data_IF_358845089799
#
_entry.id   IF_358845089799
#
_cell.length_a   1.000
_cell.length_b   1.000
_cell.length_c   1.000
_cell.angle_alpha   90.00
_cell.angle_beta   90.00
_cell.angle_gamma   90.00
#
_symmetry.space_group_name_H-M   'P 1'
#
loop_
_entity.id
_entity.type
_entity.pdbx_description
1 polymer ?
#
# COMPACT_ATOMS: atom_id res chain seq x y z
N UNK A 1 -23.40 20.98 -7.16
CA UNK A 1 -22.83 21.20 -5.94
C UNK A 1 -22.28 20.40 -4.77
N UNK A 2 -21.96 19.06 -4.84
CA UNK A 2 -21.95 18.39 -3.71
C UNK A 2 -20.42 17.76 -3.33
N UNK A 3 -19.58 18.03 -4.56
CA UNK A 3 -18.44 17.42 -4.68
C UNK A 3 -17.30 18.43 -4.14
N UNK A 4 -17.74 19.37 -3.81
CA UNK A 4 -16.59 20.30 -2.82
C UNK A 4 -16.85 20.08 -0.99
N UNK A 5 -17.62 19.58 -0.73
CA UNK A 5 -17.73 18.93 0.72
C UNK A 5 -16.99 17.87 1.18
N UNK A 6 -16.38 17.07 0.39
CA UNK A 6 -15.75 15.90 0.85
C UNK A 6 -14.66 15.63 1.22
N UNK A 7 -13.40 17.08 0.91
CA UNK A 7 -12.52 17.10 0.55
C UNK A 7 -11.92 17.76 1.43
N UNK A 8 -12.50 19.03 2.08
CA UNK A 8 -12.19 19.96 3.40
C UNK A 8 -12.22 19.64 4.63
N UNK A 9 -13.33 18.83 5.00
CA UNK A 9 -13.27 18.38 6.46
C UNK A 9 -12.76 17.43 6.86
N UNK A 10 -11.99 16.36 6.52
CA UNK A 10 -11.16 15.56 7.19
C UNK A 10 -9.77 15.51 7.20
N UNK A 11 -9.10 16.43 6.87
CA UNK A 11 -7.54 16.38 6.32
C UNK A 11 -7.26 17.13 8.08
N UNK A 12 -7.96 18.26 8.58
CA UNK A 12 -7.31 19.16 9.36
C UNK A 12 -7.57 17.82 11.53
N UNK A 13 -8.71 16.83 11.11
CA UNK A 13 -8.72 16.41 12.54
C UNK A 13 -7.88 15.54 12.11
N UNK A 14 -6.69 15.29 11.30
CA UNK A 14 -5.51 14.52 11.26
C UNK A 14 -4.38 15.01 11.29
N UNK A 15 -4.23 16.61 11.13
CA UNK A 15 -2.81 17.42 11.22
C UNK A 15 -3.27 18.32 12.45
N UNK A 16 -4.27 18.11 13.36
CA UNK A 16 -3.83 18.71 14.23
C UNK A 16 -2.71 18.93 15.25
N UNK A 17 -2.72 19.78 16.15
CA UNK A 17 -1.48 20.07 17.08
C UNK A 17 -0.89 18.86 17.78
N UNK A 18 -2.03 18.31 18.35
CA UNK A 18 -1.65 17.25 19.22
C UNK A 18 -1.31 16.21 18.90
N UNK A 19 -1.42 15.73 17.14
CA UNK A 19 -0.73 14.68 16.57
C UNK A 19 0.39 14.36 16.20
N UNK A 20 1.72 13.66 16.31
CA UNK A 20 2.93 13.68 15.33
C UNK A 20 2.45 13.17 13.90
N UNK A 21 3.29 13.78 13.09
CA UNK A 21 2.75 13.53 11.58
C UNK A 21 4.04 13.11 10.77
N UNK A 22 4.22 12.54 9.76
CA UNK A 22 5.08 11.93 8.74
C UNK A 22 4.58 12.11 7.69
N UNK A 23 5.53 12.86 6.42
CA UNK A 23 4.86 12.48 4.94
C UNK A 23 6.35 11.52 4.53
N UNK A 24 5.17 10.75 3.80
CA UNK A 24 6.52 9.78 2.67
C UNK A 24 6.19 10.07 1.55
N UNK A 25 7.04 10.24 0.57
CA UNK A 25 7.17 10.75 -0.56
C UNK A 25 7.66 9.67 -1.58
N UNK A 26 6.27 9.48 -2.63
CA UNK A 26 6.67 7.68 -3.31
C UNK A 26 6.24 8.64 -4.92
N UNK A 27 6.70 7.76 -5.71
CA UNK A 27 7.00 7.79 -7.22
C UNK A 27 7.00 6.82 -7.86
N UNK A 28 5.52 6.49 -8.69
CA UNK A 28 5.22 5.80 -9.66
C UNK A 28 6.20 5.24 -10.83
N UNK A 29 6.83 4.13 -10.57
CA UNK A 29 7.62 4.36 -11.90
C UNK A 29 9.34 4.74 -11.97
N UNK A 30 9.70 5.98 -10.75
CA UNK A 30 10.98 6.33 -10.94
C UNK A 30 11.21 6.10 -9.02
N UNK A 31 12.58 6.23 -8.88
CA UNK A 31 12.63 6.33 -7.86
C UNK A 31 13.36 7.89 -7.33
N UNK A 32 12.91 8.66 -6.55
CA UNK A 32 13.22 10.06 -6.10
C UNK A 32 14.52 9.56 -5.20
N UNK A 33 14.91 10.88 -5.45
CA UNK A 33 16.52 10.84 -4.36
C UNK A 33 16.27 11.33 -3.16
N UNK A 34 16.70 11.28 -2.11
CA UNK A 34 16.73 12.44 -0.80
C UNK A 34 16.36 13.86 -1.09
N UNK A 35 17.27 14.18 -1.96
CA UNK A 35 17.10 15.70 -2.30
C UNK A 35 15.81 16.16 -2.41
N UNK A 36 15.28 15.26 -4.09
CA UNK A 36 14.18 15.46 -4.35
C UNK A 36 12.58 15.26 -3.99
N UNK A 37 13.08 14.13 -2.91
CA UNK A 37 11.78 13.95 -1.96
C UNK A 37 11.42 14.76 -1.02
N UNK A 38 12.69 15.83 -0.43
CA UNK A 38 12.74 16.87 0.45
C UNK A 38 12.18 18.50 -0.36
N UNK A 39 12.17 18.33 -1.42
CA UNK A 39 12.09 19.31 -2.38
C UNK A 39 10.19 19.17 -2.38
N UNK A 40 10.07 17.62 -2.55
CA UNK A 40 8.42 17.79 -2.68
C UNK A 40 7.83 17.68 -1.06
N UNK A 41 8.57 17.20 -0.42
CA UNK A 41 7.95 17.84 1.31
C UNK A 41 7.64 19.22 1.48
N UNK A 42 8.39 20.00 1.06
CA UNK A 42 8.90 21.47 1.17
C UNK A 42 7.88 21.94 0.09
N UNK A 43 7.53 21.37 -0.87
CA UNK A 43 6.81 21.96 -2.03
C UNK A 43 5.01 21.72 -1.55
N UNK A 44 5.09 20.96 -0.54
CA UNK A 44 3.95 20.77 0.46
C UNK A 44 3.63 21.72 1.65
N UNK A 45 4.10 22.67 1.67
CA UNK A 45 4.45 23.50 2.88
C UNK A 45 2.80 24.84 2.93
N UNK A 46 2.13 24.80 1.73
CA UNK A 46 0.93 24.91 1.89
C UNK A 46 0.00 24.76 2.60
N UNK A 47 -0.07 23.61 2.62
CA UNK A 47 -1.24 22.61 3.31
C UNK A 47 -0.60 22.67 5.16
N UNK A 48 -1.40 23.30 6.07
CA UNK A 48 -1.55 23.40 7.41
C UNK A 48 -1.53 22.13 8.20
N UNK A 49 -0.11 21.84 8.14
CA UNK A 49 0.31 20.87 9.18
C UNK A 49 0.52 21.22 10.28
N UNK A 50 -0.08 20.90 11.15
CA UNK A 50 0.24 22.20 12.90
C UNK A 50 0.73 21.42 13.60
N UNK A 51 0.72 19.64 13.26
CA UNK A 51 1.47 18.62 14.40
C UNK A 51 2.85 18.70 14.27
N UNK A 52 3.62 17.39 15.33
CA UNK A 52 4.77 17.59 15.37
C UNK A 52 5.52 16.65 14.22
N UNK A 53 6.86 17.37 14.24
CA UNK A 53 6.92 16.46 12.90
C UNK A 53 7.95 15.42 13.18
N UNK A 54 7.63 13.56 13.62
CA UNK A 54 8.16 12.58 13.89
C UNK A 54 8.93 11.30 12.88
N UNK A 55 9.84 11.22 12.82
CA UNK A 55 10.41 10.27 12.15
C UNK A 55 9.94 9.14 11.99
N UNK A 56 10.40 8.07 13.13
CA UNK A 56 9.92 7.10 13.93
C UNK A 56 8.65 6.72 14.39
N UNK A 57 7.96 7.53 14.97
CA UNK A 57 6.81 7.27 15.63
C UNK A 57 5.66 8.16 15.61
N UNK A 58 5.69 8.24 13.83
CA UNK A 58 4.81 9.29 13.85
C UNK A 58 2.91 8.21 13.95
N UNK A 59 2.02 9.58 14.45
CA UNK A 59 0.41 8.65 14.91
C UNK A 59 -0.03 8.83 13.34
N UNK A 60 0.04 9.99 12.53
CA UNK A 60 -0.41 10.20 11.36
C UNK A 60 0.72 10.18 10.30
N UNK A 61 0.55 9.21 9.28
CA UNK A 61 1.64 9.09 8.14
C UNK A 61 1.21 9.52 7.01
N UNK A 62 1.69 10.02 6.02
CA UNK A 62 0.70 10.41 4.97
C UNK A 62 1.59 10.43 4.05
N UNK A 63 1.49 10.26 2.75
CA UNK A 63 1.85 9.60 1.38
C UNK A 63 1.47 10.79 0.26
N UNK A 64 2.79 11.14 -0.15
CA UNK A 64 2.14 11.81 -1.48
C UNK A 64 2.92 10.78 -2.60
N UNK A 65 2.05 11.01 -3.63
CA UNK A 65 2.72 9.67 -4.27
C UNK A 65 2.47 10.58 -5.95
N UNK A 66 3.34 10.48 -6.61
CA UNK A 66 3.38 11.33 -8.02
C UNK A 66 3.10 9.99 -8.51
N UNK A 67 1.77 10.06 -9.99
CA UNK A 67 1.75 9.34 -10.55
C UNK A 67 2.10 9.51 -12.43
N UNK A 68 2.31 9.26 -12.99
CA UNK A 68 2.12 10.04 -14.80
C UNK A 68 3.17 11.01 -15.24
N UNK A 69 2.93 11.52 -16.52
CA UNK A 69 4.00 12.55 -16.78
C UNK A 69 5.08 12.20 -17.58
N UNK A 70 6.37 12.71 -18.24
CA UNK A 70 6.98 12.50 -19.25
C UNK A 70 8.20 11.88 -18.28
N UNK A 71 8.54 11.69 -16.87
CA UNK A 71 9.53 10.73 -16.15
C UNK A 71 9.14 9.66 -15.55
N UNK A 72 7.59 9.16 -15.99
CA UNK A 72 6.92 7.83 -15.50
C UNK A 72 7.30 6.60 -16.74
N UNK A 73 6.80 5.38 -16.07
CA UNK A 73 7.11 4.42 -16.85
C UNK A 73 6.40 4.72 -18.50
N UNK A 74 7.29 4.07 -19.79
CA UNK A 74 6.37 4.33 -20.49
C UNK A 74 5.07 4.39 -20.48
N UNK A 75 4.39 2.71 -19.94
CA UNK A 75 3.09 3.38 -20.08
C UNK A 75 2.00 4.41 -19.68
N UNK A 76 2.61 5.01 -18.64
CA UNK A 76 2.38 6.36 -18.13
C UNK A 76 2.73 7.63 -18.27
N UNK A 77 3.57 7.72 -19.54
CA UNK A 77 3.86 8.79 -20.06
C UNK A 77 2.95 9.29 -20.62
N UNK A 78 1.97 9.11 -21.25
CA UNK A 78 0.70 9.75 -21.56
C UNK A 78 -0.32 9.99 -20.69
N UNK A 79 -0.11 9.66 -19.78
CA UNK A 79 -0.63 9.87 -18.50
C UNK A 79 -0.92 10.83 -18.11
N UNK A 80 -2.22 12.06 -17.44
CA UNK A 80 -1.45 13.26 -16.47
C UNK A 80 -0.48 13.17 -15.78
N UNK A 81 0.44 13.80 -15.35
CA UNK A 81 1.14 13.73 -13.66
C UNK A 81 -0.05 14.41 -12.71
N UNK A 82 -0.34 13.14 -11.99
CA UNK A 82 -1.17 13.43 -11.09
C UNK A 82 -0.31 13.40 -9.81
N UNK A 83 -0.46 14.08 -8.83
CA UNK A 83 0.24 14.05 -7.52
C UNK A 83 -0.91 13.89 -6.48
N UNK A 84 -1.21 12.27 -5.47
CA UNK A 84 -1.98 12.11 -4.76
C UNK A 84 -1.32 12.64 -3.35
N UNK A 85 -1.63 13.17 -2.23
CA UNK A 85 -1.80 13.42 -1.03
C UNK A 85 -3.05 12.09 -0.35
N UNK A 86 -2.52 11.49 0.45
CA UNK A 86 -3.02 10.01 1.20
C UNK A 86 -2.57 9.80 2.54
N UNK A 87 -4.05 9.65 3.50
CA UNK A 87 -3.79 9.26 4.58
C UNK A 87 -3.48 8.10 4.88
N UNK A 88 -2.45 7.14 5.39
CA UNK A 88 -2.47 5.86 5.65
C UNK A 88 -3.46 5.41 7.27
N UNK A 89 -3.92 4.51 6.44
CA UNK A 89 -5.21 3.63 7.39
C UNK A 89 -4.25 2.19 8.18
N UNK A 90 -3.88 1.44 7.19
CA UNK A 90 -3.30 0.43 7.75
C UNK A 90 -1.74 0.43 7.01
N UNK A 91 -1.08 -0.86 7.41
CA UNK A 91 -0.12 -1.78 6.99
C UNK A 91 -0.17 -2.96 6.66
N UNK A 92 -0.65 -3.56 5.39
CA UNK A 92 -0.66 -4.68 4.98
C UNK A 92 0.12 -5.62 5.46
N UNK A 93 -0.18 -6.86 6.24
CA UNK A 93 0.57 -7.97 7.14
C UNK A 93 1.43 -8.65 6.39
N UNK A 94 1.77 -8.18 4.69
CA UNK A 94 2.04 -9.04 3.49
C UNK A 94 3.66 -10.08 4.43
N UNK A 95 4.80 -9.74 4.84
CA UNK A 95 5.54 -9.94 4.64
C UNK A 95 5.79 -10.98 5.97
N UNK A 96 4.56 -10.75 6.74
CA UNK A 96 4.41 -11.79 8.22
C UNK A 96 3.65 -13.12 7.29
N UNK A 97 2.80 -12.55 6.44
CA UNK A 97 1.85 -14.20 5.58
C UNK A 97 2.93 -14.47 5.07
N UNK A 98 3.74 -14.09 4.04
CA UNK A 98 4.47 -14.17 2.89
C UNK A 98 5.46 -15.55 3.37
N UNK A 99 6.01 -14.95 4.45
CA UNK A 99 7.22 -15.60 5.37
C UNK A 99 6.65 -17.15 6.68
N UNK A 100 5.14 -16.91 6.53
CA UNK A 100 3.96 -18.04 7.27
C UNK A 100 4.16 -18.99 6.21
N UNK A 101 3.58 -18.89 4.70
CA UNK A 101 3.23 -19.68 3.85
C UNK A 101 4.40 -20.09 3.07
N UNK A 102 5.53 -19.67 3.24
CA UNK A 102 6.61 -19.70 2.60
C UNK A 102 6.59 -21.58 1.88
N UNK A 103 7.08 -21.73 0.73
CA UNK A 103 7.12 -23.21 0.38
C UNK A 103 8.01 -24.10 1.18
N UNK A 104 9.45 -23.75 1.28
CA UNK A 104 10.19 -23.75 1.81
C UNK A 104 9.51 -24.55 3.59
N UNK A 105 9.20 -24.41 4.07
CA UNK A 105 8.33 -24.72 5.05
C UNK A 105 7.09 -26.13 5.19
N UNK A 106 7.09 -26.37 4.30
CA UNK A 106 5.68 -27.15 3.88
C UNK A 106 6.21 -28.46 4.18
N UNK A 107 5.84 -29.63 4.68
CA UNK A 107 6.12 -31.18 4.66
C UNK A 107 6.16 -31.61 3.46
N UNK A 108 5.21 -30.85 2.63
CA UNK A 108 5.48 -32.00 1.13
C UNK A 108 5.68 -30.73 0.42
N UNK A 109 6.59 -30.62 -0.61
CA UNK A 109 7.26 -30.02 -2.07
C UNK A 109 7.12 -30.56 -3.23
N UNK A 110 5.92 -30.42 -4.08
CA UNK A 110 6.09 -30.99 -5.34
C UNK A 110 6.61 -30.26 -6.05
N UNK A 111 6.87 -30.17 -7.42
CA UNK A 111 7.76 -29.90 -9.06
C UNK A 111 7.13 -28.51 -9.51
N UNK A 112 5.58 -28.78 -9.43
CA UNK A 112 4.37 -27.45 -9.92
C UNK A 112 3.70 -27.06 -8.67
N UNK A 113 4.28 -26.80 -7.70
CA UNK A 113 3.36 -26.08 -6.38
C UNK A 113 3.71 -24.69 -6.81
N UNK A 114 2.06 -24.45 -6.65
CA UNK A 114 1.71 -22.84 -6.80
C UNK A 114 3.03 -22.04 -5.84
N UNK A 115 3.19 -21.06 -6.24
CA UNK A 115 3.71 -19.88 -5.62
C UNK A 115 2.73 -19.38 -4.13
N UNK A 116 3.52 -19.41 -3.46
CA UNK A 116 2.78 -18.98 -1.89
C UNK A 116 2.13 -17.64 -1.67
N UNK A 117 2.44 -16.45 -2.98
CA UNK A 117 1.88 -15.42 -2.69
C UNK A 117 0.93 -15.39 -3.58
N UNK A 118 0.65 -16.19 -4.85
CA UNK A 118 -0.24 -16.30 -5.96
C UNK A 118 -1.17 -16.93 -5.32
N UNK A 119 -1.57 -18.11 -4.60
CA UNK A 119 -2.03 -18.81 -3.66
C UNK A 119 -2.65 -18.03 -2.96
N UNK A 120 -2.44 -17.01 -2.05
CA UNK A 120 -2.65 -16.26 -1.10
C UNK A 120 -3.90 -15.07 -1.88
N UNK A 121 -3.05 -14.60 -3.24
CA UNK A 121 -3.89 -13.57 -3.78
C UNK A 121 -5.14 -14.46 -4.17
N UNK A 122 -5.71 -15.93 -4.77
CA UNK A 122 -6.57 -16.79 -5.49
C UNK A 122 -7.53 -16.66 -4.07
N UNK A 123 -7.26 -17.45 -2.77
CA UNK A 123 -7.91 -17.27 -1.82
C UNK A 123 -8.57 -16.24 -1.01
N UNK A 124 -7.72 -14.96 -1.32
CA UNK A 124 -8.86 -13.55 -1.61
C UNK A 124 -9.60 -13.31 -2.21
N UNK A 125 -9.50 -13.74 -3.29
CA UNK A 125 -10.61 -13.47 -4.61
C UNK A 125 -11.53 -14.44 -4.60
N UNK A 126 -11.31 -15.61 -4.20
CA UNK A 126 -12.23 -16.62 -3.85
C UNK A 126 -13.25 -16.40 -2.60
N UNK A 127 -12.75 -15.07 -1.61
CA UNK A 127 -13.61 -15.31 -0.64
C UNK A 127 -13.07 -15.48 0.02
N UNK A 128 -12.44 -16.31 0.56
CA UNK A 128 -12.55 -17.90 1.75
C UNK A 128 -11.85 -17.11 2.81
N UNK A 129 -12.65 -17.26 4.12
CA UNK A 129 -12.62 -16.42 5.36
C UNK A 129 -13.10 -18.48 6.22
N UNK A 130 -12.86 -17.71 7.80
CA UNK A 130 -13.33 -18.88 8.61
C UNK A 130 -14.90 -18.53 8.94
N UNK A 131 -15.64 -20.09 8.40
CA UNK A 131 -16.69 -20.38 8.53
C UNK A 131 -17.10 -20.76 7.03
N UNK A 132 -16.18 -20.60 5.90
CA UNK A 132 -16.57 -20.94 4.41
C UNK A 132 -16.28 -21.89 3.86
N UNK A 133 -17.06 -22.80 3.05
CA UNK A 133 -16.34 -23.87 2.56
C UNK A 133 -15.74 -23.69 1.34
N UNK A 134 -14.08 -24.10 1.30
CA UNK A 134 -13.08 -23.84 0.00
C UNK A 134 -13.31 -25.04 -0.45
N UNK A 135 -13.26 -25.51 -1.87
CA UNK A 135 -13.39 -26.05 -2.47
C UNK A 135 -12.11 -26.13 -3.61
N UNK A 136 -10.92 -26.61 -3.88
CA UNK A 136 -9.89 -26.77 -5.55
C UNK A 136 -9.98 -27.91 -5.77
N UNK A 137 -10.86 -28.02 -7.14
CA UNK A 137 -11.05 -29.60 -7.53
C UNK A 137 -10.09 -29.99 -8.11
N UNK A 138 -8.34 -29.32 -8.52
CA UNK A 138 -7.43 -29.63 -8.71
C UNK A 138 -6.04 -29.51 -7.69
N UNK A 139 -6.48 -29.17 -6.74
CA UNK A 139 -5.36 -28.92 -5.61
C UNK A 139 -4.01 -29.29 -5.60
N UNK A 140 -3.74 -30.43 -6.22
CA UNK A 140 -2.24 -30.60 -6.20
C UNK A 140 -1.50 -30.78 -4.93
N UNK A 141 -0.69 -30.31 -4.50
CA UNK A 141 -0.16 -29.95 -3.29
C UNK A 141 -0.66 -29.11 -2.21
N UNK A 142 -2.10 -28.82 -2.43
CA UNK A 142 -3.05 -27.54 -1.41
C UNK A 142 -2.25 -26.49 -1.19
N UNK A 143 -1.75 -26.24 -2.57
CA UNK A 143 -1.43 -24.67 -2.13
C UNK A 143 -2.27 -23.63 -1.83
N UNK A 144 -3.62 -23.44 -2.89
CA UNK A 144 -4.48 -22.77 -2.56
C UNK A 144 -5.19 -22.98 -1.19
N UNK A 145 -5.47 -24.16 -1.01
CA UNK A 145 -5.77 -24.76 0.15
C UNK A 145 -5.21 -24.47 1.52
N UNK A 146 -4.11 -24.09 2.07
CA UNK A 146 -3.08 -24.03 2.53
C UNK A 146 -3.08 -22.14 2.56
N UNK A 147 -3.48 -21.54 1.63
CA UNK A 147 -3.73 -20.36 1.98
C UNK A 147 -4.97 -20.19 2.56
N UNK A 148 -5.97 -20.34 2.14
CA UNK A 148 -7.52 -20.65 2.35
C UNK A 148 -7.80 -20.38 3.82
#
# INVERSE_FOLDING_TARGET
NDAKRCGELAVEEHLSAERSFRLVVDALGTKLTMVQQLERVNAFAFVPFRGEVSMKHAQTRMWVVECGGASALPDLADLPAVVLLARQLALGPRQRLLGKLDLKKRAYLGPTAMDHEMSLIMANMGCCRRGTLTLDPFAGTGSVLVAA
#
